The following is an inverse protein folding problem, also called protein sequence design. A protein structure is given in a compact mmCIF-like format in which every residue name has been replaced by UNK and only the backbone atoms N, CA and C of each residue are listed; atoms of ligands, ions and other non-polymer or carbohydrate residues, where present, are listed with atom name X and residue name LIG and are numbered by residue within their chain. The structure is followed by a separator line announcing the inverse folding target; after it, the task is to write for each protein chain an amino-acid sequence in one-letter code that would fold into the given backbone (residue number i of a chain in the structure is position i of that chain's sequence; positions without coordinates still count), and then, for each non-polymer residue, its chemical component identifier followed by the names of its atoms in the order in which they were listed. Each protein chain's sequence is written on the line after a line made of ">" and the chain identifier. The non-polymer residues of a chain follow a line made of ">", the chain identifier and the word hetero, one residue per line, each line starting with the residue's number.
data_IF_417394248307
#
_entry.id   IF_417394248307
#
_cell.length_a   1.000
_cell.length_b   1.000
_cell.length_c   1.000
_cell.angle_alpha   90.00
_cell.angle_beta   90.00
_cell.angle_gamma   90.00
#
_symmetry.space_group_name_H-M   'P 1'
#
loop_
_entity.id
_entity.type
_entity.pdbx_description
1 polymer ?
#
# COMPACT_ATOMS: atom_id res chain seq x y z
N UNK A 1 18.78 18.70 2.96
CA UNK A 1 18.26 18.44 1.82
C UNK A 1 18.98 17.15 0.47
N UNK A 2 20.46 17.28 1.09
CA UNK A 2 21.21 16.79 0.39
C UNK A 2 21.41 14.84 0.69
N UNK A 3 20.72 14.68 1.64
CA UNK A 3 20.57 13.12 2.29
C UNK A 3 19.21 12.41 2.08
N UNK A 4 18.46 13.25 1.73
CA UNK A 4 17.11 12.40 1.57
C UNK A 4 17.59 11.86 -0.82
N UNK A 5 18.07 12.53 -1.39
CA UNK A 5 18.20 12.54 -2.76
C UNK A 5 19.88 11.27 -2.77
N UNK A 6 20.29 11.06 -1.98
CA UNK A 6 21.30 9.93 -1.90
C UNK A 6 20.79 8.88 -0.99
N UNK A 7 20.28 8.81 -0.09
CA UNK A 7 18.96 7.44 0.13
C UNK A 7 18.04 7.28 -0.84
N UNK A 8 17.41 8.17 -1.62
CA UNK A 8 16.54 7.70 -2.71
C UNK A 8 17.41 7.03 -3.79
N UNK A 9 18.83 7.29 -4.17
CA UNK A 9 19.14 7.26 -5.02
C UNK A 9 20.36 6.22 -4.84
N UNK A 10 20.78 5.74 -3.48
CA UNK A 10 20.88 4.33 -3.23
C UNK A 10 19.79 3.21 -3.37
N UNK A 11 19.19 3.37 -3.00
CA UNK A 11 17.51 2.33 -3.29
C UNK A 11 17.26 2.54 -4.54
N UNK A 12 17.48 3.39 -5.32
CA UNK A 12 17.24 3.26 -7.22
C UNK A 12 18.35 2.19 -7.49
N UNK A 13 20.01 2.26 -7.21
CA UNK A 13 20.98 1.38 -7.48
C UNK A 13 20.71 0.06 -7.77
N UNK A 14 20.01 -0.44 -6.44
CA UNK A 14 19.76 -1.74 -6.02
C UNK A 14 18.58 -2.37 -7.33
N UNK A 15 19.14 -2.96 -8.18
CA UNK A 15 18.41 -3.61 -9.33
C UNK A 15 17.19 -4.12 -8.81
N UNK A 16 17.15 -5.01 -7.82
CA UNK A 16 15.33 -5.89 -7.16
C UNK A 16 14.79 -4.78 -6.79
N UNK A 17 14.85 -3.68 -5.79
CA UNK A 17 14.51 -2.41 -5.29
C UNK A 17 13.70 -1.93 -6.36
N UNK A 18 14.20 -1.84 -7.86
CA UNK A 18 13.39 -0.62 -8.60
C UNK A 18 12.11 -1.69 -8.93
N UNK A 19 12.35 -2.95 -9.64
CA UNK A 19 10.91 -3.59 -9.67
C UNK A 19 10.24 -3.66 -8.49
N UNK A 20 10.54 -3.68 -7.15
CA UNK A 20 9.40 -3.58 -6.48
C UNK A 20 8.75 -2.30 -6.49
N UNK A 21 9.19 -1.18 -6.24
CA UNK A 21 9.33 0.19 -6.23
C UNK A 21 8.22 0.31 -7.80
N UNK A 22 8.36 -0.01 -9.21
CA UNK A 22 7.39 0.17 -10.28
C UNK A 22 6.10 -0.46 -9.70
N UNK A 23 6.35 -1.90 -9.07
CA UNK A 23 4.73 -2.74 -8.60
C UNK A 23 3.94 -1.83 -7.67
N UNK A 24 4.90 -1.33 -6.54
CA UNK A 24 4.31 -0.95 -5.73
C UNK A 24 3.10 0.74 -6.78
N UNK A 25 4.19 1.16 -7.73
CA UNK A 25 3.44 2.44 -8.29
C UNK A 25 2.35 2.10 -9.02
N UNK A 26 2.02 0.49 -9.79
CA UNK A 26 1.28 0.16 -10.66
C UNK A 26 0.10 0.07 -9.61
N UNK A 27 -0.13 -0.46 -8.68
CA UNK A 27 -1.30 -0.83 -7.15
C UNK A 27 -1.53 0.61 -7.12
N UNK A 28 -1.12 1.79 -6.70
CA UNK A 28 -1.65 3.07 -6.55
C UNK A 28 -2.20 3.55 -8.17
N UNK A 29 -2.01 3.52 -9.29
CA UNK A 29 -2.47 4.04 -10.63
C UNK A 29 -3.95 3.15 -10.47
N UNK A 30 -3.53 1.71 -10.26
CA UNK A 30 -4.85 1.00 -10.34
C UNK A 30 -5.95 1.58 -9.19
N UNK A 31 -5.70 1.51 -8.33
CA UNK A 31 -5.85 2.17 -7.02
C UNK A 31 -7.18 3.84 -7.57
N UNK A 32 -6.62 4.61 -7.87
CA UNK A 32 -6.72 5.86 -8.36
C UNK A 32 -7.52 5.46 -9.31
N UNK A 33 -7.55 4.63 -10.64
CA UNK A 33 -8.56 4.55 -11.73
C UNK A 33 -9.84 3.52 -11.25
N UNK A 34 -9.80 2.91 -10.15
CA UNK A 34 -10.65 2.35 -9.63
C UNK A 34 -11.35 3.58 -9.11
N UNK A 35 -11.16 4.04 -7.97
CA UNK A 35 -11.80 5.06 -7.45
C UNK A 35 -12.19 6.15 -8.17
N UNK A 36 -11.55 6.48 -9.64
CA UNK A 36 -12.18 7.22 -10.35
C UNK A 36 -13.29 6.58 -10.91
N UNK A 37 -13.15 5.32 -11.59
CA UNK A 37 -14.34 4.94 -12.08
C UNK A 37 -15.53 4.75 -11.13
N UNK A 38 -15.59 4.08 -9.86
CA UNK A 38 -16.34 4.13 -8.92
C UNK A 38 -17.23 5.26 -8.49
N UNK A 39 -16.68 6.51 -8.72
CA UNK A 39 -17.08 7.89 -8.33
C UNK A 39 -17.67 7.91 -9.51
N UNK A 40 -17.66 8.06 -11.18
CA UNK A 40 -18.22 8.24 -11.97
C UNK A 40 -19.30 7.38 -11.69
N UNK A 41 -19.59 6.28 -11.33
CA UNK A 41 -20.64 5.37 -11.50
C UNK A 41 -21.52 5.80 -10.06
N UNK A 42 -21.26 6.06 -9.47
CA UNK A 42 -21.97 6.59 -8.12
C UNK A 42 -22.60 8.17 -8.56
N UNK A 43 -22.05 8.87 -9.61
CA UNK A 43 -22.40 10.17 -10.26
C UNK A 43 -23.83 9.77 -11.00
N UNK A 44 -23.62 8.63 -11.91
CA UNK A 44 -24.82 8.21 -12.46
C UNK A 44 -25.96 7.53 -11.78
N UNK A 45 -25.70 6.69 -11.22
CA UNK A 45 -26.64 6.23 -9.84
C UNK A 45 -27.27 6.96 -9.38
N UNK A 46 -26.61 8.27 -8.86
CA UNK A 46 -26.94 9.32 -7.75
C UNK A 46 -28.50 10.19 -8.97
N UNK A 47 -27.87 10.22 -10.08
CA UNK A 47 -28.31 11.30 -11.11
C UNK A 47 -29.67 10.24 -11.16
N UNK A 48 -30.03 9.49 -11.69
CA UNK A 48 -31.16 8.51 -11.50
C UNK A 48 -31.63 8.34 -10.33
N UNK A 49 -31.63 8.69 -9.12
CA UNK A 49 -31.98 9.18 -8.03
C UNK A 49 -32.54 10.26 -7.78
N UNK A 50 -32.45 10.75 -9.15
CA UNK A 50 -32.43 12.62 -8.68
C UNK A 50 -31.83 13.43 -8.06
N UNK A 51 -30.72 12.91 -7.27
CA UNK A 51 -29.56 13.67 -6.71
C UNK A 51 -28.76 14.14 -7.35
N UNK A 52 -28.43 15.21 -7.11
CA UNK A 52 -27.05 15.55 -7.72
C UNK A 52 -25.88 15.97 -6.69
N UNK A 53 -24.65 15.48 -6.61
CA UNK A 53 -23.63 16.03 -5.76
C UNK A 53 -22.22 16.01 -6.52
N UNK A 54 -21.50 16.73 -5.69
CA UNK A 54 -20.03 17.11 -6.31
C UNK A 54 -19.38 16.20 -6.86
N UNK A 55 -18.08 16.58 -7.52
CA UNK A 55 -17.05 15.13 -7.37
C UNK A 55 -16.68 14.70 -6.33
N UNK A 56 -16.19 16.14 -5.95
CA UNK A 56 -15.71 15.80 -4.00
C UNK A 56 -16.46 14.92 -3.23
N UNK A 57 -17.90 14.98 -3.41
CA UNK A 57 -18.95 13.93 -2.67
C UNK A 57 -18.77 12.39 -2.92
N UNK A 58 -18.51 12.29 -4.66
CA UNK A 58 -18.12 10.82 -4.94
C UNK A 58 -16.63 10.84 -4.77
N UNK A 59 -15.92 11.33 -4.76
CA UNK A 59 -14.50 10.78 -4.20
C UNK A 59 -14.62 10.34 -2.74
N UNK A 60 -15.49 10.94 -2.26
CA UNK A 60 -15.43 10.95 -0.51
C UNK A 60 -16.48 9.74 -0.32
N UNK A 61 -17.65 9.44 -0.44
CA UNK A 61 -18.40 8.34 -1.11
C UNK A 61 -17.65 6.77 -1.16
N UNK A 62 -16.59 7.18 -2.43
CA UNK A 62 -16.18 5.88 -2.65
C UNK A 62 -14.97 5.15 -1.66
N UNK A 63 -14.28 6.80 -1.43
CA UNK A 63 -13.42 6.29 -0.32
C UNK A 63 -13.79 5.71 1.20
N UNK A 64 -15.03 6.21 1.23
CA UNK A 64 -15.87 5.59 2.81
C UNK A 64 -16.10 4.18 3.15
N UNK A 65 -16.78 3.99 1.38
CA UNK A 65 -16.92 2.63 1.40
C UNK A 65 -16.26 1.67 0.87
N UNK A 66 -15.05 1.93 0.60
CA UNK A 66 -13.82 1.00 -0.21
C UNK A 66 -12.83 0.85 1.19
N UNK A 67 -12.97 2.12 2.01
CA UNK A 67 -12.16 1.96 3.48
C UNK A 67 -12.72 0.85 4.61
N UNK A 68 -14.17 0.78 4.36
CA UNK A 68 -15.14 0.09 5.57
C UNK A 68 -15.35 0.82 6.81
N UNK A 69 -15.43 2.77 6.30
CA UNK A 69 -15.51 3.64 7.44
C UNK A 69 -17.28 3.40 7.30
N UNK A 70 -17.91 3.55 6.14
CA UNK A 70 -19.22 3.78 5.89
C UNK A 70 -19.96 4.97 6.54
N UNK A 71 -19.77 5.78 6.65
CA UNK A 71 -20.60 6.75 7.48
C UNK A 71 -22.07 7.28 7.57
N UNK A 72 -22.76 6.39 6.33
CA UNK A 72 -24.10 6.21 5.86
C UNK A 72 -24.47 7.41 6.02
N UNK A 73 -23.85 8.78 5.55
CA UNK A 73 -24.40 10.10 5.79
C UNK A 73 -24.71 10.46 3.86
N UNK A 74 -24.35 9.06 2.75
CA UNK A 74 -24.63 9.51 1.58
C UNK A 74 -24.38 7.67 1.28
N UNK A 75 -26.25 7.18 1.06
CA UNK A 75 -26.45 6.15 0.65
C UNK A 75 -27.24 5.87 -0.49
N UNK A 76 -27.44 5.07 -1.24
CA UNK A 76 -28.13 4.50 -2.22
C UNK A 76 -29.89 4.09 -1.55
N UNK A 77 -30.84 4.52 -2.28
CA UNK A 77 -31.99 3.86 -1.78
C UNK A 77 -32.74 2.72 -2.81
N UNK A 78 -32.24 2.77 -3.66
CA UNK A 78 -32.55 1.71 -5.40
C UNK A 78 -31.61 0.35 -4.49
N UNK A 79 -32.03 -0.54 -4.85
CA UNK A 79 -31.52 -2.18 -4.94
C UNK A 79 -30.19 -1.88 -6.29
N UNK A 80 -30.53 -1.23 -6.79
CA UNK A 80 -29.54 -1.35 -7.79
C UNK A 80 -27.90 -0.70 -6.99
N UNK A 81 -28.16 0.50 -6.74
CA UNK A 81 -27.08 1.20 -5.84
C UNK A 81 -26.78 0.68 -4.55
N UNK A 82 -27.78 -0.15 -4.47
CA UNK A 82 -27.40 -1.18 -3.18
C UNK A 82 -26.52 -2.01 -3.35
N UNK A 83 -26.65 -2.53 -4.38
CA UNK A 83 -25.76 -3.58 -4.92
C UNK A 83 -24.62 -3.22 -5.59
N UNK A 84 -24.11 -2.18 -6.12
CA UNK A 84 -23.34 -1.32 -6.58
C UNK A 84 -22.28 -1.21 -5.30
N UNK A 85 -23.05 -0.61 -4.09
CA UNK A 85 -22.03 -0.18 -3.08
C UNK A 85 -21.20 -1.39 -2.40
N UNK A 86 -22.18 -2.52 -2.82
CA UNK A 86 -21.38 -4.52 -2.22
C UNK A 86 -20.52 -4.37 -3.31
N UNK A 87 -20.42 -3.92 -4.59
CA UNK A 87 -19.65 -4.92 -5.46
C UNK A 87 -17.86 -3.51 -4.64
N UNK A 88 -18.55 -2.24 -4.49
CA UNK A 88 -17.24 -0.90 -4.23
C UNK A 88 -17.12 -1.67 -3.09
N UNK A 89 -17.68 -2.31 -1.89
CA UNK A 89 -16.90 -2.27 -0.44
C UNK A 89 -15.90 -3.95 -0.84
N UNK A 90 -16.32 -4.81 -1.50
CA UNK A 90 -15.60 -6.03 -1.39
C UNK A 90 -14.73 -5.57 -2.29
N UNK A 91 -14.96 -4.63 -3.42
CA UNK A 91 -13.29 -4.38 -3.81
C UNK A 91 -12.42 -4.01 -2.98
N UNK A 92 -13.12 -3.01 -2.32
CA UNK A 92 -12.13 -2.30 -1.33
C UNK A 92 -11.75 -2.75 -0.17
N UNK A 93 -12.28 -3.96 0.03
CA UNK A 93 -11.64 -4.70 1.20
C UNK A 93 -10.62 -5.69 0.23
N UNK A 94 -10.63 -5.90 -0.66
CA UNK A 94 -9.76 -6.69 -1.60
C UNK A 94 -8.13 -5.82 -1.55
N UNK A 95 -8.53 -4.56 -2.16
CA UNK A 95 -7.17 -4.12 -2.50
C UNK A 95 -6.81 -3.46 -1.08
N UNK A 96 -7.72 -2.63 0.19
CA UNK A 96 -7.08 -2.07 1.32
C UNK A 96 -6.50 -2.69 2.11
N UNK A 97 -7.66 -4.09 1.97
CA UNK A 97 -7.32 -4.61 3.50
C UNK A 97 -6.46 -5.85 3.06
N UNK A 98 -6.15 -6.34 2.29
CA UNK A 98 -5.47 -7.71 1.63
C UNK A 98 -4.20 -6.98 0.74
N UNK A 99 -4.70 -6.88 -0.45
CA UNK A 99 -3.29 -6.32 -1.32
C UNK A 99 -2.41 -5.57 -1.07
N UNK A 100 -2.82 -3.81 -0.13
CA UNK A 100 -2.06 -2.63 0.38
C UNK A 100 -1.04 -3.59 1.51
N UNK A 101 -1.92 -3.81 2.44
CA UNK A 101 -0.57 -4.16 3.62
C UNK A 101 0.05 -6.06 3.03
N UNK A 102 -0.39 -6.54 2.23
CA UNK A 102 0.54 -7.28 1.63
C UNK A 102 1.82 -6.89 0.59
N UNK A 103 1.55 -5.73 -0.26
CA UNK A 103 1.95 -5.41 -0.94
C UNK A 103 3.25 -4.45 -0.10
N UNK A 104 2.50 -3.45 0.66
CA UNK A 104 3.63 -3.44 1.99
C UNK A 104 4.88 -3.38 2.22
N UNK A 105 4.35 -4.93 3.13
CA UNK A 105 5.24 -5.70 3.85
C UNK A 105 6.18 -6.23 2.79
N UNK A 106 5.81 -6.26 1.42
CA UNK A 106 6.72 -7.62 0.10
C UNK A 106 7.91 -6.18 0.05
N UNK A 107 7.48 -4.62 -0.04
CA UNK A 107 8.37 -4.02 -0.43
C UNK A 107 9.15 -3.32 0.15
N UNK A 108 8.43 -2.76 1.44
CA UNK A 108 9.12 -2.21 2.75
C UNK A 108 9.74 -2.62 3.99
N UNK A 109 8.92 -3.43 4.45
CA UNK A 109 9.50 -4.39 5.92
C UNK A 109 10.13 -5.45 5.28
N UNK A 110 9.89 -6.41 4.42
CA UNK A 110 11.25 -7.32 4.05
C UNK A 110 12.52 -6.78 3.38
N UNK A 111 12.53 -6.07 2.47
CA UNK A 111 14.10 -5.28 2.02
C UNK A 111 14.76 -4.72 3.75
N UNK A 112 13.97 -4.01 4.27
CA UNK A 112 14.35 -3.38 5.39
C UNK A 112 14.68 -4.59 6.84
N UNK A 113 14.18 -5.42 6.90
CA UNK A 113 14.29 -7.01 7.69
C UNK A 113 15.45 -7.61 7.52
N UNK A 114 15.54 -7.41 6.12
CA UNK A 114 17.16 -8.00 5.32
C UNK A 114 18.11 -7.24 5.11
N UNK A 115 18.19 -5.94 5.40
CA UNK A 115 19.02 -5.11 5.75
C UNK A 115 19.23 -5.09 7.27
N UNK A 116 18.80 -5.21 8.15
CA UNK A 116 18.71 -5.59 9.38
C UNK A 116 19.70 -6.95 10.00
N UNK A 117 19.42 -7.60 9.47
CA UNK A 117 19.37 -9.11 9.39
C UNK A 117 21.41 -9.18 8.86
N UNK A 118 21.17 -8.66 7.94
CA UNK A 118 22.76 -8.63 7.45
C UNK A 118 23.77 -7.54 8.13
N UNK A 119 23.06 -6.12 8.71
CA UNK A 119 23.99 -5.63 9.50
C UNK A 119 23.96 -6.08 10.98
N UNK A 120 23.40 -7.60 11.20
CA UNK A 120 23.84 -7.95 12.69
C UNK A 120 24.91 -8.95 12.66
N UNK A 121 26.00 -9.48 13.41
CA UNK A 121 26.81 -9.88 13.75
C UNK A 121 27.29 -10.94 13.39
N UNK A 122 27.87 -11.52 12.37
CA UNK A 122 27.90 -12.71 11.92
C UNK A 122 28.16 -13.77 12.90
N UNK A 123 26.94 -14.58 12.79
CA UNK A 123 27.06 -15.70 13.92
C UNK A 123 28.03 -16.94 13.45
N UNK A 124 28.68 -16.86 12.32
CA UNK A 124 29.31 -18.20 12.03
C UNK A 124 30.60 -17.26 11.19
N UNK A 125 31.73 -17.94 11.59
CA UNK A 125 32.74 -17.67 10.77
C UNK A 125 33.66 -18.53 9.44
N UNK A 126 33.78 -18.22 8.72
CA UNK A 126 33.86 -18.88 7.36
C UNK A 126 35.15 -19.72 8.03
N UNK A 127 35.00 -20.93 7.20
CA UNK A 127 35.94 -21.97 7.57
C UNK A 127 37.01 -21.70 7.35
N UNK A 128 37.79 -20.83 6.07
CA UNK A 128 38.71 -20.25 5.48
C UNK A 128 39.54 -18.92 6.79
N UNK A 129 38.61 -18.71 7.92
CA UNK A 129 39.12 -17.40 8.71
C UNK A 129 40.20 -18.32 9.53
N UNK A 130 41.40 -18.13 9.66
CA UNK A 130 42.67 -18.25 10.47
C UNK A 130 43.33 -17.10 10.80
N UNK A 131 43.50 -17.13 12.41
CA UNK A 131 44.14 -16.31 12.95
C UNK A 131 43.66 -15.07 13.88
N UNK A 132 42.39 -15.45 13.66
CA UNK A 132 41.68 -14.62 14.19
C UNK A 132 41.44 -14.30 15.91
N UNK A 133 41.33 -13.49 16.20
CA UNK A 133 41.56 -13.39 18.12
C UNK A 133 40.24 -12.86 18.61
N UNK A 134 39.45 -14.14 19.01
CA UNK A 134 38.15 -14.01 20.07
C UNK A 134 38.67 -12.61 21.00
N UNK A 135 37.16 -11.97 21.11
CA UNK A 135 37.59 -11.35 22.01
C UNK A 135 35.96 -11.38 22.90
N UNK A 136 35.58 -12.03 24.04
CA UNK A 136 34.48 -12.16 24.71
C UNK A 136 34.02 -11.04 25.33
N UNK A 137 32.84 -10.30 25.29
CA UNK A 137 32.37 -9.42 25.97
C UNK A 137 33.67 -9.07 27.28
N UNK A 138 33.74 -7.88 27.19
CA UNK A 138 33.76 -6.96 28.40
C UNK A 138 33.27 -6.38 29.02
N UNK A 139 32.99 -7.45 30.49
CA UNK A 139 32.07 -6.61 31.45
C UNK A 139 32.56 -5.59 31.88
N UNK A 140 31.60 -4.34 31.82
CA UNK A 140 31.94 -2.78 31.86
C UNK A 140 30.29 -2.66 32.22
#
# INVERSE_FOLDING_TARGET
>A
MKLLTTQVMLFLQNKPDRRNFITLIRFFIVLAILVISFSVIFHLLMAQEGQKHTWLTGIYWTLTVMSTLGFGDITFDSDIGRFFSVIVLLTGMLFLLILFPFTFINFFYSPWMKAQEQAKVPRELPEETKGHVFLPDLGL
#
